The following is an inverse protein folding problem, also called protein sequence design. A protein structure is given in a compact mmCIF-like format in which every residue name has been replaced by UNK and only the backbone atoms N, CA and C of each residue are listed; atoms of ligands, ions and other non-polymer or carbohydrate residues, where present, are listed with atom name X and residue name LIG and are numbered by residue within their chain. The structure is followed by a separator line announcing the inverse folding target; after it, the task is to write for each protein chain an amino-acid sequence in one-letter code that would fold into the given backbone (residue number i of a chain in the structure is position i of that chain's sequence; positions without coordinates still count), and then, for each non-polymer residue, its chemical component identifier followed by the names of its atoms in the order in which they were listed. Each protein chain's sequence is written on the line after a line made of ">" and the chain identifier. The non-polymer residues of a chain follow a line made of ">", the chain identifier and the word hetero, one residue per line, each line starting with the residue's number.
data_IF_045185188918
#
_entry.id   IF_045185188918
#
_cell.length_a   1.000
_cell.length_b   1.000
_cell.length_c   1.000
_cell.angle_alpha   90.00
_cell.angle_beta   90.00
_cell.angle_gamma   90.00
#
_symmetry.space_group_name_H-M   'P 1'
#
loop_
_entity.id
_entity.type
_entity.pdbx_description
1 polymer ?
#
# COMPACT_ATOMS: atom_id res chain seq x y z
N UNK A 1 14.09 -1.09 -12.69
CA UNK A 1 12.92 -2.41 -13.21
C UNK A 1 12.39 -2.73 -11.98
N UNK A 2 11.40 -4.14 -12.09
CA UNK A 2 10.39 -4.11 -11.20
C UNK A 2 9.05 -3.10 -11.19
N UNK A 3 9.11 -2.44 -11.68
CA UNK A 3 7.97 -1.28 -11.09
C UNK A 3 7.18 -0.87 -12.72
N UNK A 4 5.84 -1.64 -12.97
CA UNK A 4 5.35 -1.31 -14.19
C UNK A 4 4.04 -1.09 -14.09
N UNK A 5 3.23 -0.24 -14.96
CA UNK A 5 1.96 0.16 -14.69
C UNK A 5 1.29 0.50 -13.85
N UNK A 6 1.11 -1.15 -13.09
CA UNK A 6 0.11 -1.29 -12.71
C UNK A 6 1.02 -1.00 -10.85
N UNK A 7 1.94 -1.55 -10.78
CA UNK A 7 2.81 -0.78 -9.62
C UNK A 7 2.78 0.76 -9.74
N UNK A 8 2.93 1.39 -10.22
CA UNK A 8 3.01 2.33 -10.21
C UNK A 8 1.80 3.15 -10.16
N UNK A 9 0.68 2.70 -10.62
CA UNK A 9 -0.35 3.15 -10.39
C UNK A 9 -1.02 2.74 -8.97
N UNK A 10 -0.46 1.54 -8.17
CA UNK A 10 -0.93 1.62 -6.67
C UNK A 10 -0.14 2.05 -6.13
N UNK A 11 0.81 2.52 -6.32
CA UNK A 11 2.03 4.21 -5.61
C UNK A 11 1.30 5.23 -5.76
N UNK A 12 0.80 6.20 -7.06
CA UNK A 12 0.51 6.58 -7.18
C UNK A 12 -1.42 6.91 -5.96
N UNK A 13 -1.79 5.83 -6.09
CA UNK A 13 -3.08 5.68 -5.34
C UNK A 13 -2.68 5.31 -3.61
N UNK A 14 -1.50 4.92 -3.27
CA UNK A 14 -1.45 5.19 -2.03
C UNK A 14 -0.60 6.54 -1.13
N UNK A 15 0.33 6.79 -2.30
CA UNK A 15 0.45 8.03 -2.02
C UNK A 15 -0.05 9.69 -2.38
N UNK A 16 -0.88 9.43 -3.04
CA UNK A 16 -1.61 10.95 -4.07
C UNK A 16 -1.21 11.63 -4.48
N UNK A 17 -0.19 12.25 -4.07
CA UNK A 17 1.31 13.22 -4.80
C UNK A 17 2.11 12.97 -5.18
N UNK A 18 3.09 13.39 -5.72
CA UNK A 18 4.52 13.50 -6.12
C UNK A 18 5.12 13.81 -5.02
N UNK A 19 5.07 14.42 -4.58
CA UNK A 19 5.91 15.05 -3.42
C UNK A 19 5.77 14.07 -2.12
N UNK A 20 4.51 13.51 -2.17
CA UNK A 20 4.22 12.53 -0.57
C UNK A 20 4.91 11.28 -1.19
N UNK A 21 5.08 10.94 -2.57
CA UNK A 21 5.67 9.52 -2.73
C UNK A 21 7.36 9.62 -2.48
N UNK A 22 7.81 10.78 -3.12
CA UNK A 22 8.93 11.67 -2.95
C UNK A 22 10.08 11.07 -1.84
N UNK A 23 9.53 12.14 -1.01
CA UNK A 23 9.53 12.03 0.84
C UNK A 23 9.09 10.40 1.37
N UNK A 24 8.50 9.70 1.26
CA UNK A 24 8.20 8.97 1.87
C UNK A 24 9.79 7.82 0.85
N UNK A 25 9.76 7.39 -0.38
CA UNK A 25 11.28 6.39 -1.32
C UNK A 25 12.50 7.24 -0.47
N UNK A 26 12.17 8.74 -0.09
CA UNK A 26 13.56 9.26 0.50
C UNK A 26 14.23 8.49 1.85
N UNK A 27 12.38 8.59 3.07
CA UNK A 27 12.65 7.88 3.94
C UNK A 27 12.80 6.55 3.79
N UNK A 28 12.22 5.51 3.31
CA UNK A 28 12.46 4.04 2.52
C UNK A 28 14.22 3.82 2.51
N UNK A 29 14.56 4.66 1.39
CA UNK A 29 15.49 4.89 1.08
C UNK A 29 16.84 4.64 2.23
N UNK A 30 16.73 5.48 3.20
CA UNK A 30 17.68 6.13 4.36
C UNK A 30 17.15 4.66 5.82
N UNK A 31 15.98 4.35 5.96
CA UNK A 31 15.84 3.30 6.89
C UNK A 31 16.56 1.79 6.23
N UNK A 32 16.41 1.73 4.95
CA UNK A 32 17.13 0.41 3.92
C UNK A 32 18.47 0.66 3.96
N UNK A 33 19.28 1.61 3.99
CA UNK A 33 20.58 2.03 4.21
C UNK A 33 21.00 1.56 5.23
N UNK A 34 20.31 2.36 6.33
CA UNK A 34 20.83 1.78 7.72
C UNK A 34 20.86 0.53 8.04
N UNK A 35 19.73 -0.47 7.89
CA UNK A 35 19.67 -1.85 7.48
C UNK A 35 19.44 -2.65 6.54
N UNK A 36 20.82 -2.64 5.96
CA UNK A 36 21.20 -3.09 4.46
C UNK A 36 21.03 -4.83 4.78
N UNK A 37 21.44 -5.44 5.92
CA UNK A 37 21.67 -6.95 5.90
C UNK A 37 20.41 -7.69 6.58
N UNK A 38 19.29 -7.09 6.45
CA UNK A 38 17.44 -7.41 7.19
C UNK A 38 17.24 -8.17 5.56
N UNK A 39 17.19 -8.89 5.64
CA UNK A 39 16.10 -10.09 4.35
C UNK A 39 15.01 -10.49 4.06
N UNK A 40 14.06 -10.86 5.54
CA UNK A 40 13.21 -11.18 5.72
C UNK A 40 11.62 -10.63 6.44
N UNK A 41 12.43 -9.25 7.69
CA UNK A 41 11.08 -8.91 8.03
C UNK A 41 11.30 -7.73 7.67
N UNK A 42 10.25 -6.68 6.81
CA UNK A 42 10.16 -5.38 6.14
C UNK A 42 10.06 -4.43 7.74
N UNK A 43 9.66 -5.02 9.15
CA UNK A 43 9.40 -3.81 9.75
C UNK A 43 10.59 -4.11 10.71
N UNK A 44 11.80 -4.89 10.70
CA UNK A 44 13.29 -4.47 10.78
C UNK A 44 13.91 -3.58 10.07
N UNK A 45 13.62 -3.47 8.71
CA UNK A 45 14.38 -2.32 8.11
C UNK A 45 14.07 -1.12 8.40
N UNK A 46 12.50 -0.76 8.99
CA UNK A 46 12.02 0.64 9.07
C UNK A 46 10.53 0.60 8.64
N UNK A 47 9.74 1.50 9.58
CA UNK A 47 8.19 1.90 9.50
C UNK A 47 8.05 2.30 8.39
N UNK A 48 8.78 3.17 7.16
CA UNK A 48 8.66 3.68 6.08
C UNK A 48 8.60 2.63 4.65
N UNK A 49 9.55 1.62 5.28
CA UNK A 49 9.84 0.13 4.25
C UNK A 49 9.19 -0.49 4.63
N UNK A 50 8.31 -0.86 5.95
CA UNK A 50 7.15 -1.81 6.14
C UNK A 50 6.20 -1.68 5.33
N UNK A 51 5.93 0.22 5.51
CA UNK A 51 4.32 0.27 4.71
C UNK A 51 4.47 -0.03 3.29
N UNK A 52 5.55 0.26 2.60
CA UNK A 52 5.53 0.64 1.60
C UNK A 52 5.33 -1.20 0.53
N UNK A 53 6.25 -2.18 2.19
CA UNK A 53 5.94 -3.63 1.65
C UNK A 53 5.12 -3.88 1.89
N UNK A 54 3.92 -3.45 2.60
CA UNK A 54 2.41 -3.22 2.87
C UNK A 54 1.53 -3.74 1.78
N UNK A 55 2.17 -2.70 0.95
CA UNK A 55 1.24 -2.32 -0.49
C UNK A 55 1.54 -3.33 -1.09
N UNK A 56 -0.23 -3.86 -1.64
CA UNK A 56 -0.16 -5.10 -2.60
C UNK A 56 0.67 -5.26 -3.79
N UNK A 57 1.24 -6.43 -3.95
CA UNK A 57 2.21 -6.80 -4.70
C UNK A 57 3.58 -6.21 -5.00
N UNK A 58 3.66 -5.07 -4.07
CA UNK A 58 5.04 -4.68 -2.99
C UNK A 58 5.87 -5.32 -2.04
N UNK A 59 6.74 -6.87 -2.49
CA UNK A 59 7.59 -6.87 -1.68
C UNK A 59 8.81 -6.40 -1.03
N UNK A 60 9.75 -7.22 -0.85
CA UNK A 60 11.02 -6.48 -0.40
C UNK A 60 12.16 -6.25 -2.04
N UNK A 61 11.20 -6.91 -2.45
CA UNK A 61 12.70 -6.79 -3.92
C UNK A 61 11.62 -5.67 -4.49
N UNK A 62 10.61 -5.24 -4.50
CA UNK A 62 10.23 -4.09 -5.46
C UNK A 62 10.82 -2.92 -4.36
N UNK A 63 10.74 -3.20 -3.06
CA UNK A 63 11.04 -1.82 -2.19
C UNK A 63 12.25 -1.70 -2.23
N UNK A 64 13.16 -2.85 -2.36
CA UNK A 64 14.75 -2.57 -2.44
C UNK A 64 15.15 -1.86 -3.57
N UNK A 65 14.60 -1.70 -4.73
CA UNK A 65 14.74 -1.45 -6.70
C UNK A 65 14.55 0.21 -6.06
N UNK A 66 13.65 0.80 -5.30
CA UNK A 66 13.00 1.66 -4.92
C UNK A 66 13.61 2.15 -4.57
N UNK A 67 13.90 1.56 -2.78
CA UNK A 67 14.87 2.50 -1.94
C UNK A 67 16.66 2.31 -2.63
N UNK A 68 17.44 1.91 -3.79
CA UNK A 68 17.69 2.01 -4.28
C UNK A 68 18.16 3.09 -4.93
N UNK A 69 16.77 3.21 -6.11
CA UNK A 69 16.97 4.35 -6.66
C UNK A 69 16.82 5.54 -5.79
N UNK A 70 16.78 5.64 -5.19
CA UNK A 70 16.91 6.86 -4.05
C UNK A 70 17.75 7.03 -3.01
N UNK A 71 18.87 6.18 -3.18
CA UNK A 71 19.85 6.16 -2.35
C UNK A 71 20.71 7.29 -2.34
N UNK A 72 21.09 7.76 -1.10
CA UNK A 72 22.40 8.67 -1.10
C UNK A 72 23.80 8.81 -2.10
N UNK A 73 24.01 7.30 -2.27
CA UNK A 73 24.90 7.59 -3.26
C UNK A 73 24.84 7.36 -4.97
N UNK A 74 23.58 8.08 -5.34
CA UNK A 74 22.52 7.54 -6.19
C UNK A 74 22.23 9.45 -6.33
N UNK A 75 22.92 10.01 -6.28
CA UNK A 75 22.49 11.52 -6.56
C UNK A 75 22.17 12.10 -7.66
N UNK A 76 22.65 11.16 -8.60
CA UNK A 76 22.55 11.45 -10.69
C UNK A 76 20.97 10.89 -10.28
N UNK A 77 20.57 9.97 -9.88
CA UNK A 77 18.93 9.66 -10.56
C UNK A 77 17.86 10.89 -9.24
N UNK A 78 18.13 11.22 -8.29
CA UNK A 78 17.32 12.74 -7.84
C UNK A 78 17.71 13.68 -8.55
N UNK A 79 18.63 14.35 -9.19
CA UNK A 79 19.24 15.38 -9.94
C UNK A 79 17.63 14.82 -11.54
N UNK A 80 17.60 13.21 -11.87
CA UNK A 80 17.00 13.34 -13.30
C UNK A 80 15.42 13.70 -12.44
N UNK A 81 14.92 12.71 -11.50
CA UNK A 81 13.40 13.61 -11.03
C UNK A 81 13.17 14.74 -11.03
N UNK A 82 14.50 15.66 -10.00
CA UNK A 82 14.16 17.62 -9.92
C UNK A 82 14.47 17.37 -11.30
N UNK A 83 14.91 17.27 -12.50
CA UNK A 83 14.53 17.59 -14.03
C UNK A 83 13.40 17.36 -14.70
N UNK A 84 13.18 15.59 -14.18
CA UNK A 84 11.79 15.45 -14.92
C UNK A 84 10.30 16.19 -14.27
N UNK A 85 10.67 16.48 -12.94
CA UNK A 85 9.41 17.54 -12.34
C UNK A 85 9.45 19.35 -12.52
N UNK A 86 10.34 19.13 -13.41
CA UNK A 86 10.32 20.91 -13.86
C UNK A 86 9.59 20.82 -15.39
N UNK A 87 9.56 19.51 -16.30
CA UNK A 87 9.05 19.25 -17.39
C UNK A 87 7.71 18.66 -17.77
N UNK A 88 7.24 18.08 -16.65
CA UNK A 88 6.41 17.31 -16.48
C UNK A 88 4.92 17.92 -15.61
N UNK A 89 4.07 18.36 -15.68
CA UNK A 89 2.99 18.35 -15.00
C UNK A 89 2.25 17.42 -14.68
N UNK A 90 3.01 17.22 -13.01
CA UNK A 90 2.32 16.00 -12.62
C UNK A 90 1.25 16.10 -11.84
N UNK A 91 -0.28 15.37 -11.96
CA UNK A 91 -1.44 15.71 -11.59
C UNK A 91 -1.43 15.08 -10.62
N UNK A 92 -1.65 15.54 -9.02
CA UNK A 92 -2.28 14.89 -7.89
C UNK A 92 -3.51 13.51 -8.77
N UNK A 93 -3.09 12.15 -7.86
CA UNK A 93 -4.46 11.25 -8.20
C UNK A 93 -5.27 12.02 -7.57
N UNK A 94 -6.34 12.28 -8.06
CA UNK A 94 -7.80 12.72 -7.40
C UNK A 94 -8.25 11.12 -6.77
N UNK A 95 -8.70 11.84 -5.65
CA UNK A 95 -9.53 10.67 -4.55
C UNK A 95 -10.75 10.07 -5.73
N UNK A 96 -10.97 9.28 -5.60
CA UNK A 96 -12.27 8.20 -6.65
C UNK A 96 -13.54 9.21 -5.98
N UNK A 97 -14.05 9.85 -7.02
CA UNK A 97 -15.40 10.42 -6.36
C UNK A 97 -16.53 10.02 -5.78
N UNK A 98 -15.87 9.13 -5.15
CA UNK A 98 -15.97 7.65 -3.88
C UNK A 98 -16.06 8.55 -2.37
N UNK A 99 -15.75 9.96 -2.21
CA UNK A 99 -15.57 11.15 -1.10
C UNK A 99 -16.57 10.32 0.05
N UNK A 100 -17.69 9.97 -0.68
CA UNK A 100 -18.88 10.12 0.45
C UNK A 100 -18.94 8.24 0.90
N UNK A 101 -17.91 7.41 0.26
CA UNK A 101 -18.22 6.09 1.03
C UNK A 101 -17.21 6.18 2.46
N UNK A 102 -17.79 5.26 2.86
CA UNK A 102 -17.46 4.43 4.23
C UNK A 102 -16.28 3.97 4.09
N UNK A 103 -15.45 3.47 2.95
CA UNK A 103 -14.14 3.00 3.37
C UNK A 103 -13.48 3.85 2.38
N UNK A 104 -13.31 5.26 1.78
CA UNK A 104 -12.70 6.16 1.21
C UNK A 104 -11.58 6.56 2.14
N UNK A 105 -10.11 6.19 1.98
CA UNK A 105 -9.17 6.42 2.61
C UNK A 105 -8.50 5.72 3.42
N UNK A 106 -9.41 4.60 3.80
CA UNK A 106 -9.43 3.37 4.74
C UNK A 106 -8.50 2.31 3.94
N UNK A 107 -7.25 1.67 5.18
CA UNK A 107 -6.35 0.83 4.49
C UNK A 107 -7.74 -0.41 4.73
N UNK A 108 -7.73 -1.50 4.12
CA UNK A 108 -8.31 -2.88 3.68
C UNK A 108 -7.58 -3.63 3.54
N UNK A 109 -7.59 -4.86 3.80
CA UNK A 109 -7.00 -6.12 4.09
C UNK A 109 -7.64 -7.40 3.93
N UNK A 110 -7.28 -8.19 2.64
CA UNK A 110 -8.30 -8.59 2.78
C UNK A 110 -7.71 -10.63 2.59
N UNK A 111 -8.85 -11.24 3.39
CA UNK A 111 -7.64 -13.10 3.82
C UNK A 111 -8.86 -13.91 3.70
N UNK A 112 -8.01 -15.11 3.99
CA UNK A 112 -9.40 -16.73 3.92
C UNK A 112 -9.73 -16.83 2.04
N UNK A 113 -10.73 -17.35 1.94
CA UNK A 113 -10.99 -17.67 0.57
C UNK A 113 -13.00 -16.82 0.74
N UNK A 114 -12.99 -15.38 -0.11
CA UNK A 114 -14.34 -14.93 -0.04
C UNK A 114 -15.18 -16.06 -1.19
N UNK A 115 -16.34 -15.83 -0.98
CA UNK A 115 -17.52 -16.64 -1.12
C UNK A 115 -18.49 -16.38 -2.64
N UNK A 116 -18.69 -14.63 -2.20
CA UNK A 116 -19.36 -14.26 -2.80
C UNK A 116 -18.67 -13.19 -3.90
N UNK A 117 -17.77 -13.06 -3.60
CA UNK A 117 -16.47 -12.53 -5.08
C UNK A 117 -14.97 -13.33 -4.94
N UNK A 118 -14.47 -13.28 -6.06
CA UNK A 118 -12.93 -13.31 -6.23
C UNK A 118 -12.25 -12.25 -5.23
N UNK A 119 -11.34 -12.45 -4.64
CA UNK A 119 -9.88 -11.75 -3.93
C UNK A 119 -9.68 -10.41 -5.21
N UNK A 120 -9.44 -10.66 -6.03
CA UNK A 120 -8.95 -9.71 -7.41
C UNK A 120 -10.34 -8.46 -7.57
N UNK A 121 -11.99 -8.90 -7.60
CA UNK A 121 -13.09 -8.15 -7.58
C UNK A 121 -13.13 -7.46 -6.28
N UNK A 122 -13.02 -8.08 -4.94
CA UNK A 122 -12.40 -7.29 -3.39
C UNK A 122 -11.90 -6.52 -3.81
N UNK A 123 -10.48 -6.43 -3.88
CA UNK A 123 -9.62 -5.70 -3.84
C UNK A 123 -10.24 -4.40 -5.02
N UNK A 124 -10.47 -4.80 -6.49
CA UNK A 124 -10.64 -3.83 -7.40
C UNK A 124 -12.47 -2.50 -6.95
N UNK A 125 -13.02 -3.31 -6.09
CA UNK A 125 -14.20 -2.29 -5.68
C UNK A 125 -14.05 -1.91 -4.55
N UNK A 126 -12.61 -2.22 -3.37
CA UNK A 126 -12.37 -1.36 -2.72
C UNK A 126 -12.10 -0.24 -3.17
N UNK A 127 -10.64 -0.40 -4.08
CA UNK A 127 -10.36 0.97 -4.71
C UNK A 127 -11.21 1.52 -5.38
N UNK A 128 -11.49 1.38 -6.41
CA UNK A 128 -12.80 2.12 -7.05
C UNK A 128 -13.58 2.69 -5.82
N UNK A 129 -14.06 2.04 -4.23
CA UNK A 129 -14.72 3.04 -2.94
C UNK A 129 -13.46 3.85 -2.93
N UNK A 130 -12.02 4.11 -3.27
CA UNK A 130 -11.51 5.32 -2.31
C UNK A 130 -10.74 4.54 -1.39
N UNK A 131 -10.30 3.04 -1.06
CA UNK A 131 -10.07 2.39 0.07
C UNK A 131 -8.45 2.69 -0.74
N UNK A 132 -7.97 1.77 0.29
CA UNK A 132 -5.95 1.72 -0.40
C UNK A 132 -5.83 -0.04 0.47
N UNK A 133 -6.06 -0.75 -0.66
CA UNK A 133 -5.51 -2.64 -0.19
C UNK A 133 -4.13 -2.57 -0.01
N UNK A 134 -4.41 -3.41 0.92
CA UNK A 134 -2.60 -4.09 1.28
C UNK A 134 -2.89 -5.36 1.82
N UNK A 135 -1.18 -6.17 1.38
CA UNK A 135 -0.76 -7.24 1.48
C UNK A 135 -0.84 -7.95 2.91
N UNK A 136 -0.93 -7.14 3.56
CA UNK A 136 -0.14 -7.18 5.24
C UNK A 136 -0.91 -6.64 6.38
N UNK A 137 -1.23 -6.82 7.40
CA UNK A 137 -2.31 -6.33 8.14
C UNK A 137 -1.12 -5.68 9.42
N UNK A 138 -1.23 -4.03 9.79
CA UNK A 138 -0.14 -2.91 10.03
C UNK A 138 -1.07 -2.66 11.26
N UNK A 139 -0.53 -1.80 12.16
CA UNK A 139 -1.37 -0.96 12.98
C UNK A 139 -2.31 0.36 12.28
N UNK A 140 -1.99 0.45 11.09
CA UNK A 140 -2.31 1.30 10.06
C UNK A 140 -3.78 1.22 8.84
N UNK A 141 -3.75 -0.60 9.02
CA UNK A 141 -4.52 -1.25 8.64
C UNK A 141 -6.12 -0.81 9.52
N UNK A 142 -7.49 -0.40 9.01
CA UNK A 142 -8.44 0.17 9.35
C UNK A 142 -9.52 -1.16 9.56
N UNK A 143 -9.26 -2.14 8.77
CA UNK A 143 -10.12 -3.19 8.20
C UNK A 143 -9.80 -4.39 7.46
N UNK A 144 -10.30 -5.64 8.31
CA UNK A 144 -9.79 -6.89 8.04
C UNK A 144 -11.18 -7.31 7.49
N UNK A 145 -10.78 -8.13 6.22
CA UNK A 145 -11.83 -8.56 5.37
C UNK A 145 -11.82 -10.36 5.77
N UNK A 146 -12.57 -11.04 6.45
CA UNK A 146 -12.24 -12.27 6.21
C UNK A 146 -13.27 -13.43 5.59
N UNK A 147 -12.90 -14.09 4.58
CA UNK A 147 -13.54 -15.21 4.40
C UNK A 147 -12.91 -16.62 5.00
N UNK A 148 -13.84 -17.53 4.23
CA UNK A 148 -13.35 -19.20 4.61
C UNK A 148 -11.96 -19.60 5.24
N UNK A 149 -11.75 -19.97 5.82
CA UNK A 149 -10.13 -19.92 6.55
C UNK A 149 -9.23 -19.09 6.46
N UNK A 150 -9.80 -17.85 7.31
CA UNK A 150 -8.81 -16.80 7.48
C UNK A 150 -7.77 -17.17 8.29
N UNK A 151 -6.71 -17.19 7.81
CA UNK A 151 -5.15 -17.74 8.67
C UNK A 151 -4.94 -16.74 9.28
N UNK A 152 -3.38 -16.47 9.70
CA UNK A 152 -2.33 -15.61 10.25
C UNK A 152 -2.95 -14.39 10.25
N UNK A 153 -3.28 -14.10 9.20
CA UNK A 153 -3.89 -12.70 9.45
C UNK A 153 -4.86 -12.16 10.24
N UNK A 154 -5.73 -13.31 10.23
CA UNK A 154 -7.29 -12.50 11.21
C UNK A 154 -6.59 -12.50 13.00
N UNK A 155 -5.73 -13.58 12.98
CA UNK A 155 -5.41 -13.56 14.50
C UNK A 155 -4.30 -11.80 14.85
N UNK A 156 -3.54 -11.88 13.63
CA UNK A 156 -2.36 -10.44 13.59
C UNK A 156 -3.99 -9.34 13.75
N UNK A 157 -4.65 -9.49 13.12
CA UNK A 157 -5.81 -8.47 13.25
C UNK A 157 -6.10 -7.86 14.66
N UNK A 158 -6.86 -9.08 15.41
CA UNK A 158 -7.43 -9.51 16.69
C UNK A 158 -5.74 -8.42 17.86
N UNK A 159 -4.89 -9.19 17.46
CA UNK A 159 -3.50 -8.46 18.02
C UNK A 159 -3.41 -7.32 18.28
N UNK A 160 -3.58 -6.58 16.94
CA UNK A 160 -3.34 -4.91 16.97
C UNK A 160 -4.39 -4.30 17.39
N UNK A 161 -6.03 -4.88 17.60
CA UNK A 161 -7.01 -4.08 18.34
C UNK A 161 -7.16 -3.94 16.50
N UNK A 162 -7.50 -4.53 15.41
CA UNK A 162 -7.92 -3.85 13.83
C UNK A 162 -9.48 -4.63 13.76
N UNK A 163 -10.64 -3.67 13.32
CA UNK A 163 -12.00 -4.18 12.74
C UNK A 163 -11.53 -5.22 11.87
N UNK A 164 -11.97 -6.19 12.42
CA UNK A 164 -12.76 -7.13 11.66
C UNK A 164 -13.84 -7.87 11.04
N UNK A 165 -14.30 -8.04 9.99
CA UNK A 165 -15.24 -8.11 9.30
C UNK A 165 -15.58 -9.27 8.72
N UNK A 166 -16.83 -9.70 8.40
CA UNK A 166 -16.83 -10.75 7.72
C UNK A 166 -16.94 -10.29 6.11
N UNK A 167 -17.68 -11.45 5.18
CA UNK A 167 -17.39 -10.96 3.65
C UNK A 167 -19.34 -10.26 3.52
N UNK A 168 -20.29 -10.49 4.67
CA UNK A 168 -21.17 -9.97 4.59
C UNK A 168 -21.16 -8.60 5.05
N UNK A 169 -20.25 -8.18 6.28
CA UNK A 169 -20.15 -7.00 6.94
C UNK A 169 -19.87 -6.29 6.28
N UNK A 170 -18.39 -6.52 5.41
CA UNK A 170 -18.14 -5.73 4.31
C UNK A 170 -19.17 -5.44 2.60
N UNK A 171 -19.74 -5.86 2.63
CA UNK A 171 -21.05 -5.89 1.69
C UNK A 171 -21.57 -4.82 2.09
N UNK A 172 -22.44 -4.66 3.03
CA UNK A 172 -23.16 -4.22 4.04
C UNK A 172 -22.88 -2.68 3.81
N UNK A 173 -21.37 -2.26 4.36
CA UNK A 173 -20.47 -1.57 4.82
C UNK A 173 -20.59 -0.62 3.18
N UNK A 174 -20.08 -1.23 2.11
CA UNK A 174 -19.63 -0.61 0.68
C UNK A 174 -21.10 -0.39 0.00
N UNK A 175 -22.51 -1.41 0.71
CA UNK A 175 -23.41 -0.97 -0.13
C UNK A 175 -24.42 -0.09 0.38
N UNK A 176 -24.07 0.46 1.82
CA UNK A 176 -24.75 1.77 2.67
C UNK A 176 -24.83 3.09 1.94
N UNK A 177 -23.70 2.98 0.79
CA UNK A 177 -23.11 4.13 0.22
C UNK A 177 -23.95 4.83 -0.80
#
# INVERSE_FOLDING_TARGET
>A
RQVGEATARLLALNYGSFDSWRSAMEQVSTERHANRDEQKKPENVGEAYADLCSIDTIGMAVADELAGFFDADNAENRNILDELAKVLDIEEVAAPDSADSAVAGKTVVFTGALVAMTRGEAKAKAESLGAKVSGSVSKKTDYVVVGADAGSKAKKAAELGVEVLSEEAWQELISGT
#
